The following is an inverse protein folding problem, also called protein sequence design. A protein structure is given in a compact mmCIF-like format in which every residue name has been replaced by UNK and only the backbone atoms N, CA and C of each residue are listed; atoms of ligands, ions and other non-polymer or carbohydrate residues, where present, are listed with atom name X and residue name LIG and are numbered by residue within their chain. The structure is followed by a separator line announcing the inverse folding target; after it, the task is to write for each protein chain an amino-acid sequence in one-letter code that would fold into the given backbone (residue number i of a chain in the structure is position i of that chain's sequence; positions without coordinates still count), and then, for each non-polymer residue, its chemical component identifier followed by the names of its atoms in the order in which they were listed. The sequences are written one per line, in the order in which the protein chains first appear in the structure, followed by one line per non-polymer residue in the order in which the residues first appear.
data_IF_175827583010
#
_entry.id   IF_175827583010
#
_cell.length_a   1.000
_cell.length_b   1.000
_cell.length_c   1.000
_cell.angle_alpha   90.00
_cell.angle_beta   90.00
_cell.angle_gamma   90.00
#
_symmetry.space_group_name_H-M   'P 1'
#
loop_
_entity.id
_entity.type
_entity.pdbx_description
1 polymer ?
#
# COMPACT_ATOMS: atom_id res chain seq x y z
N UNK A 1 -3.41 12.66 -8.50
CA UNK A 1 -2.68 11.95 -7.68
C UNK A 1 -1.06 11.69 -7.43
N UNK A 2 -0.67 11.68 -6.03
CA UNK A 2 0.63 12.07 -5.54
C UNK A 2 1.56 11.78 -6.30
N UNK A 3 3.06 12.63 -6.42
CA UNK A 3 4.34 12.21 -7.65
C UNK A 3 4.81 10.93 -6.49
N UNK A 4 4.92 10.72 -5.56
CA UNK A 4 5.58 9.67 -4.71
C UNK A 4 5.22 8.07 -4.97
N UNK A 5 3.97 8.39 -5.67
CA UNK A 5 3.40 6.95 -6.37
C UNK A 5 3.74 6.43 -7.19
N UNK A 6 4.34 7.37 -8.13
CA UNK A 6 5.43 6.17 -9.52
C UNK A 6 7.01 7.57 -9.31
N UNK A 7 7.38 7.22 -8.10
CA UNK A 7 8.73 7.90 -7.62
C UNK A 7 9.66 6.78 -7.71
N UNK A 8 10.61 6.50 -8.77
CA UNK A 8 11.52 5.21 -8.93
C UNK A 8 12.40 5.43 -7.70
N UNK A 9 12.76 6.51 -7.72
CA UNK A 9 14.13 6.46 -6.76
C UNK A 9 13.34 6.33 -5.15
N UNK A 10 12.32 6.55 -4.55
CA UNK A 10 11.44 6.35 -3.40
C UNK A 10 10.97 4.89 -3.44
N UNK A 11 10.85 4.41 -4.58
CA UNK A 11 10.26 2.71 -4.80
C UNK A 11 11.47 2.03 -4.42
N UNK A 12 12.75 2.39 -4.81
CA UNK A 12 14.50 1.48 -4.61
C UNK A 12 14.60 1.50 -3.39
N UNK A 13 14.35 2.91 -2.40
CA UNK A 13 15.16 3.14 -1.38
C UNK A 13 14.27 2.34 -0.58
N UNK A 14 13.02 2.44 -0.81
CA UNK A 14 12.11 1.77 0.20
C UNK A 14 11.92 0.16 0.04
N UNK A 15 12.16 -0.66 -0.73
CA UNK A 15 12.78 -1.87 -1.14
C UNK A 15 13.93 -1.91 -0.61
N UNK A 16 14.85 -1.64 -0.66
CA UNK A 16 16.11 -1.82 -0.17
C UNK A 16 15.81 -1.87 1.18
N UNK A 17 15.51 -1.01 1.85
CA UNK A 17 15.20 -1.31 3.11
C UNK A 17 14.55 -2.27 3.64
N UNK A 18 13.66 -2.68 3.24
CA UNK A 18 12.60 -3.71 2.86
C UNK A 18 13.13 -4.84 3.03
N UNK A 19 14.30 -5.21 2.34
CA UNK A 19 15.33 -6.53 1.77
C UNK A 19 16.53 -6.31 2.82
N UNK A 20 16.89 -5.21 3.29
CA UNK A 20 17.69 -5.49 4.59
C UNK A 20 17.40 -5.76 6.01
N UNK A 21 15.93 -5.92 6.04
CA UNK A 21 15.31 -5.97 7.50
C UNK A 21 15.11 -4.79 8.41
N UNK A 22 15.63 -3.97 7.53
CA UNK A 22 15.27 -2.70 8.30
C UNK A 22 13.57 -2.38 8.61
N UNK A 23 13.39 -2.10 9.76
CA UNK A 23 11.47 -1.70 9.91
C UNK A 23 11.03 -0.27 9.23
N UNK A 24 10.28 -0.71 7.85
CA UNK A 24 9.65 0.19 7.23
C UNK A 24 8.42 0.70 7.93
N UNK A 25 8.12 2.26 7.46
CA UNK A 25 6.54 2.42 7.96
C UNK A 25 5.37 1.38 7.16
N UNK A 26 4.40 1.63 7.92
CA UNK A 26 3.35 0.92 7.03
C UNK A 26 2.43 1.79 5.57
N UNK A 27 2.77 2.69 6.26
CA UNK A 27 2.57 3.81 4.69
C UNK A 27 3.70 3.66 3.90
N UNK A 28 4.80 3.78 4.03
CA UNK A 28 5.87 3.69 3.18
C UNK A 28 5.86 1.88 2.43
N UNK A 29 5.29 0.94 3.32
CA UNK A 29 4.96 -0.56 2.88
C UNK A 29 3.89 -0.41 1.48
N UNK A 30 2.46 0.32 2.23
CA UNK A 30 1.45 0.85 0.97
C UNK A 30 2.13 0.97 -0.05
N UNK A 31 2.67 1.71 -0.30
CA UNK A 31 3.56 2.98 -1.25
C UNK A 31 3.91 1.61 -2.50
N UNK A 32 4.73 1.21 -1.99
CA UNK A 32 5.39 -0.04 -2.96
C UNK A 32 4.49 -0.75 -3.57
N UNK A 33 3.09 -1.54 -2.73
CA UNK A 33 2.15 -1.62 -3.95
C UNK A 33 1.56 -0.94 -4.82
N UNK A 34 1.38 0.13 -4.29
CA UNK A 34 0.91 1.54 -5.08
C UNK A 34 1.56 2.00 -6.31
N UNK A 35 2.69 1.73 -6.02
CA UNK A 35 4.16 1.48 -7.28
C UNK A 35 3.83 0.70 -8.56
N UNK A 36 3.63 -0.37 -7.26
CA UNK A 36 3.89 -1.81 -8.62
C UNK A 36 2.49 -1.92 -9.35
N UNK A 37 1.53 -1.53 -8.48
CA UNK A 37 -0.11 -1.42 -9.52
C UNK A 37 -0.16 -0.30 -10.56
N UNK A 38 0.51 0.54 -10.30
CA UNK A 38 0.11 2.06 -11.30
C UNK A 38 1.91 1.69 -12.30
N UNK A 39 2.51 1.10 -12.04
CA UNK A 39 3.73 0.94 -12.79
C UNK A 39 4.27 -0.20 -13.52
N UNK A 40 3.55 -1.23 -13.02
CA UNK A 40 3.62 -2.61 -13.61
C UNK A 40 2.91 -2.41 -15.40
N UNK A 41 3.12 -3.56 -16.55
CA UNK A 41 2.52 -3.28 -17.80
C UNK A 41 1.71 -4.03 -17.40
N UNK A 42 0.48 -3.87 -18.33
CA UNK A 42 -0.39 -4.27 -18.20
C UNK A 42 0.19 -5.57 -19.24
N UNK A 43 0.82 -5.91 -20.21
CA UNK A 43 1.81 -7.34 -21.07
C UNK A 43 1.80 -8.16 -20.04
N UNK A 44 1.29 -9.03 -20.61
CA UNK A 44 1.28 -10.65 -19.73
C UNK A 44 0.61 -10.56 -18.62
N UNK A 45 -0.48 -10.05 -18.24
CA UNK A 45 -0.89 -9.52 -17.30
C UNK A 45 -0.26 -8.97 -15.68
N UNK A 46 0.78 -8.49 -15.85
CA UNK A 46 2.08 -8.07 -14.65
C UNK A 46 1.02 -7.65 -13.62
N UNK A 47 0.27 -6.53 -14.07
CA UNK A 47 -0.56 -5.82 -13.38
C UNK A 47 -1.51 -6.35 -12.68
N UNK A 48 -2.53 -7.08 -13.28
CA UNK A 48 -3.53 -8.25 -12.99
C UNK A 48 -3.10 -9.31 -11.44
N UNK A 49 -1.81 -9.80 -12.06
CA UNK A 49 -1.16 -9.96 -11.16
C UNK A 49 -0.83 -9.49 -9.52
N UNK A 50 -0.41 -8.01 -9.76
CA UNK A 50 -0.19 -6.93 -8.76
C UNK A 50 -1.68 -6.71 -8.03
N UNK A 51 -2.66 -6.55 -8.65
CA UNK A 51 -3.77 -5.50 -8.63
C UNK A 51 -4.57 -7.37 -7.65
N UNK A 52 -4.26 -8.48 -8.07
CA UNK A 52 -5.18 -9.41 -7.33
C UNK A 52 -4.26 -9.68 -6.15
N UNK A 53 -2.99 -9.39 -5.64
CA UNK A 53 -2.16 -9.42 -4.55
C UNK A 53 -2.43 -8.23 -3.91
N UNK A 54 -3.33 -6.97 -4.31
CA UNK A 54 -3.59 -6.07 -3.76
C UNK A 54 -4.70 -6.26 -2.70
N UNK A 55 -5.81 -6.88 -3.79
CA UNK A 55 -7.01 -7.30 -2.94
C UNK A 55 -6.75 -8.21 -2.05
N UNK A 56 -6.15 -9.49 -2.52
CA UNK A 56 -6.08 -10.14 -1.18
C UNK A 56 -5.33 -9.90 -0.04
N UNK A 57 -4.53 -8.54 0.11
CA UNK A 57 -3.70 -7.92 1.15
C UNK A 57 -4.19 -6.72 1.45
N UNK A 58 -5.45 -6.18 1.39
CA UNK A 58 -5.38 -4.69 1.56
C UNK A 58 -6.92 -4.72 1.61
N UNK A 59 -7.49 -4.66 0.50
CA UNK A 59 -8.88 -3.92 -0.47
C UNK A 59 -9.86 -5.53 -0.42
N UNK A 60 -11.27 -5.33 -0.80
CA UNK A 60 -11.92 -6.39 -1.14
C UNK A 60 -11.57 -6.71 -2.96
N UNK A 61 -12.21 -7.29 -3.44
CA UNK A 61 -12.67 -7.32 -5.02
C UNK A 61 -13.34 -6.09 -5.65
N UNK A 62 -12.31 -5.09 -6.30
CA UNK A 62 -12.71 -3.95 -6.30
C UNK A 62 -12.28 -3.94 -7.98
N UNK A 63 -12.82 -2.69 -8.63
CA UNK A 63 -11.95 -2.56 -9.84
C UNK A 63 -10.91 -1.85 -9.27
N UNK A 64 -10.37 -1.52 -10.92
CA UNK A 64 -8.43 -0.64 -10.08
C UNK A 64 -8.50 0.48 -10.19
N UNK A 65 -9.59 1.39 -10.29
CA UNK A 65 -9.52 2.68 -10.28
C UNK A 65 -10.05 2.99 -8.80
N UNK A 66 -11.17 1.90 -8.28
CA UNK A 66 -11.19 1.90 -7.09
C UNK A 66 -10.50 1.38 -5.79
N UNK A 67 -9.58 0.41 -6.29
CA UNK A 67 -8.44 -0.02 -5.89
C UNK A 67 -7.51 0.78 -5.08
N UNK A 68 -6.80 2.08 -6.51
CA UNK A 68 -6.17 3.01 -6.27
C UNK A 68 -6.50 3.99 -5.46
N UNK A 69 -7.96 4.51 -5.61
CA UNK A 69 -8.44 5.26 -4.56
C UNK A 69 -8.60 4.61 -3.08
N UNK A 70 -8.56 3.54 -2.78
CA UNK A 70 -8.65 2.90 -1.47
C UNK A 70 -7.15 2.89 -1.06
N UNK A 71 -6.41 2.28 -1.77
CA UNK A 71 -5.25 2.16 -1.45
C UNK A 71 -4.26 3.44 -1.06
N UNK A 72 -4.67 4.81 -1.84
CA UNK A 72 -4.68 5.97 -1.41
C UNK A 72 -5.53 6.56 0.07
N UNK A 73 -6.15 6.02 0.28
CA UNK A 73 -7.17 6.45 1.93
C UNK A 73 -6.19 5.30 2.34
N UNK A 74 -5.81 4.02 2.37
CA UNK A 74 -5.13 3.68 3.23
C UNK A 74 -3.76 3.89 3.98
N UNK A 75 -2.91 4.63 2.62
CA UNK A 75 -2.02 5.44 2.63
C UNK A 75 -1.76 6.57 3.50
N UNK A 76 -3.45 7.23 3.63
CA UNK A 76 -2.94 9.02 4.08
C UNK A 76 -3.54 7.81 5.77
N UNK A 77 -4.65 7.27 5.96
CA UNK A 77 -4.91 6.85 7.40
C UNK A 77 -3.34 5.90 8.16
N UNK A 78 -3.00 5.92 7.72
CA UNK A 78 -1.35 4.86 8.22
C UNK A 78 -0.42 6.29 8.28
N UNK A 79 -0.26 7.13 7.29
CA UNK A 79 0.64 8.18 7.80
C UNK A 79 0.11 9.37 8.74
N UNK A 80 -0.92 9.28 8.83
CA UNK A 80 -2.04 9.97 10.26
C UNK A 80 -1.73 9.58 11.56
N UNK A 81 -1.93 8.39 11.32
CA UNK A 81 -1.46 7.24 12.38
C UNK A 81 -0.28 7.31 12.88
N UNK A 82 0.96 7.18 12.23
CA UNK A 82 1.87 7.49 12.32
C UNK A 82 2.32 8.89 12.44
N UNK A 83 2.23 9.68 12.12
CA UNK A 83 2.51 11.26 12.86
C UNK A 83 2.03 11.42 14.25
N UNK A 84 0.51 10.47 14.34
CA UNK A 84 0.37 10.34 16.12
C UNK A 84 0.72 9.66 16.72
N UNK A 85 2.18 9.21 16.22
CA UNK A 85 3.30 7.63 16.97
C UNK A 85 2.25 6.83 17.46
N UNK A 86 1.55 6.11 16.74
CA UNK A 86 1.11 5.04 17.02
C UNK A 86 1.90 4.35 16.58
N UNK A 87 1.84 2.84 17.19
CA UNK A 87 2.59 1.37 17.22
C UNK A 87 2.19 1.10 15.71
N UNK A 88 3.34 0.34 14.76
CA UNK A 88 2.65 -0.46 13.79
C UNK A 88 1.67 -1.48 13.87
N UNK A 89 1.04 -2.01 14.95
CA UNK A 89 0.05 -3.04 15.30
C UNK A 89 -1.03 -2.29 15.68
N UNK A 90 -0.72 -1.38 16.31
CA UNK A 90 -2.28 0.21 16.26
C UNK A 90 -2.89 0.32 15.30
N UNK A 91 -2.02 1.00 14.10
CA UNK A 91 -2.46 0.64 13.05
C UNK A 91 -3.06 0.02 12.23
N UNK A 92 -2.38 -0.86 12.23
CA UNK A 92 -2.72 -2.31 11.56
C UNK A 92 -4.26 -2.60 12.02
N UNK A 93 -4.58 -2.71 13.28
CA UNK A 93 -5.96 -2.92 14.05
C UNK A 93 -6.92 -1.58 13.65
N UNK A 94 -6.19 -0.44 13.27
CA UNK A 94 -7.25 0.40 13.24
C UNK A 94 -7.79 0.19 11.43
N UNK A 95 -7.08 -0.14 11.21
CA UNK A 95 -7.13 -0.11 9.73
C UNK A 95 -8.05 -1.55 8.92
N UNK A 96 -7.53 -2.89 10.09
CA UNK A 96 -8.11 -3.49 9.38
C UNK A 96 -9.70 -4.45 10.45
N UNK A 97 -9.91 -3.55 11.67
CA UNK A 97 -10.91 -4.55 12.56
C UNK A 97 -11.97 -3.22 11.62
N UNK A 98 -11.57 -2.47 10.68
CA UNK A 98 -13.18 -2.35 10.41
C UNK A 98 -14.06 -3.14 9.64
N UNK A 99 -13.94 -3.95 9.28
CA UNK A 99 -14.06 -5.30 8.38
C UNK A 99 -14.27 -6.52 9.50
N UNK A 100 -14.41 -6.14 10.85
CA UNK A 100 -14.93 -6.87 11.76
C UNK A 100 -16.44 -6.53 12.56
N UNK A 101 -16.79 -6.17 12.28
CA UNK A 101 -18.54 -5.39 12.39
C UNK A 101 -19.95 -6.20 11.83
N UNK A 102 -19.44 -7.52 11.82
CA UNK A 102 -20.70 -8.45 11.36
C UNK A 102 -22.04 -8.02 12.60
#
# INVERSE_FOLDING_TARGET
MRKEYTDDALFKRNTARRHSGEKIKLSEYLMLWMYELLTKPVEFGMRDAVLYRVHKKFTDEMPFDDTVKEMDRLIREAEKAESQSKSYDEIVDMLWARDGKE
#
